data_IF_095129039179
#
_entry.id   IF_095129039179
#
_cell.length_a   1.000
_cell.length_b   1.000
_cell.length_c   1.000
_cell.angle_alpha   90.00
_cell.angle_beta   90.00
_cell.angle_gamma   90.00
#
_symmetry.space_group_name_H-M   'P 1'
#
loop_
_entity.id
_entity.type
_entity.pdbx_description
1 polymer ?
#
# COMPACT_ATOMS: atom_id res chain seq x y z
N UNK A 1 -2.35 -14.67 4.95
CA UNK A 1 -1.99 -13.46 5.15
C UNK A 1 -2.62 -12.18 4.11
N UNK A 2 -2.87 -11.23 4.44
CA UNK A 2 -4.08 -10.36 3.88
C UNK A 2 -2.82 -8.88 4.12
N UNK A 3 -2.92 -8.18 2.81
CA UNK A 3 -2.78 -6.87 3.14
C UNK A 3 -3.99 -5.90 2.53
N UNK A 4 -4.07 -4.97 3.39
CA UNK A 4 -5.05 -3.81 2.83
C UNK A 4 -3.90 -2.63 2.88
N UNK A 5 -4.93 -2.41 1.76
CA UNK A 5 -3.82 -0.56 1.18
C UNK A 5 -4.90 0.40 0.54
N UNK A 6 -4.31 1.45 0.97
CA UNK A 6 -5.19 2.67 0.82
C UNK A 6 -4.11 3.83 -0.01
N UNK A 7 -4.81 4.49 -0.97
CA UNK A 7 -4.02 5.33 -1.60
C UNK A 7 -5.21 6.86 -1.41
N UNK A 8 -4.53 7.77 -1.29
CA UNK A 8 -5.07 9.03 -1.78
C UNK A 8 -4.63 9.81 -2.05
N UNK A 9 -5.29 10.96 -3.46
CA UNK A 9 -5.28 12.00 -3.79
C UNK A 9 -6.22 13.33 -3.43
N UNK A 10 -5.16 13.97 -3.37
CA UNK A 10 -5.58 15.29 -3.52
C UNK A 10 -4.71 16.76 -4.09
N UNK A 11 -5.57 18.08 -4.86
CA UNK A 11 -4.72 18.58 -6.01
C UNK A 11 -3.50 18.89 -5.80
N UNK A 12 -2.81 18.93 -3.97
CA UNK A 12 -1.98 19.20 -3.67
C UNK A 12 -1.26 18.31 -3.11
N UNK A 13 -1.08 17.06 -2.90
CA UNK A 13 -0.49 16.17 -2.32
C UNK A 13 -1.40 14.47 -2.20
N UNK A 14 -0.14 13.40 -2.73
CA UNK A 14 -0.72 12.19 -2.62
C UNK A 14 0.02 11.46 -1.06
N UNK A 15 -0.77 10.56 -1.26
CA UNK A 15 -0.38 9.52 0.00
C UNK A 15 -0.42 8.47 0.01
N UNK A 16 -0.11 6.99 0.42
CA UNK A 16 -0.40 5.74 0.81
C UNK A 16 -0.32 5.49 1.93
N UNK A 17 -1.13 3.97 2.35
CA UNK A 17 -0.77 3.47 3.51
C UNK A 17 -1.19 2.17 3.82
N UNK A 18 -0.98 1.13 4.38
CA UNK A 18 -1.42 -0.13 4.14
C UNK A 18 -1.11 -1.02 5.42
N UNK A 19 -1.74 -2.50 5.79
CA UNK A 19 -1.13 -2.96 7.07
C UNK A 19 -1.57 -4.48 6.37
N UNK A 20 -0.16 -4.87 7.08
CA UNK A 20 0.38 -6.61 6.82
C UNK A 20 -0.80 -7.25 7.96
N UNK A 21 -1.63 -8.37 7.63
CA UNK A 21 -2.40 -8.77 9.05
C UNK A 21 -1.97 -10.52 8.53
N UNK A 22 -1.68 -10.96 9.89
CA UNK A 22 -1.70 -12.40 9.75
C UNK A 22 -3.34 -13.05 9.39
N UNK A 23 -3.28 -14.36 9.33
CA UNK A 23 -4.37 -15.39 9.06
C UNK A 23 -5.63 -14.87 10.20
N UNK A 24 -5.00 -14.80 11.56
CA UNK A 24 -5.88 -14.33 12.40
C UNK A 24 -6.15 -12.88 12.50
N UNK A 25 -5.80 -12.62 11.82
CA UNK A 25 -6.35 -10.76 11.46
C UNK A 25 -5.42 -9.93 12.34
N UNK A 26 -4.46 -9.84 12.78
CA UNK A 26 -3.49 -9.89 13.62
C UNK A 26 -2.66 -8.53 12.63
N UNK A 27 -2.23 -7.33 13.08
CA UNK A 27 -1.57 -6.39 12.25
C UNK A 27 0.26 -7.06 12.70
N UNK A 28 0.93 -7.05 11.68
CA UNK A 28 2.33 -7.89 11.90
C UNK A 28 3.29 -6.60 11.02
N UNK A 29 2.42 -5.43 10.34
CA UNK A 29 2.87 -4.47 9.99
C UNK A 29 2.64 -3.29 9.21
N UNK A 30 2.70 -2.02 9.82
CA UNK A 30 2.34 -0.65 9.20
C UNK A 30 2.68 -0.06 8.05
N UNK A 31 2.19 0.49 7.11
CA UNK A 31 3.50 1.56 6.51
C UNK A 31 2.34 2.93 6.13
N UNK A 32 2.93 3.71 6.09
CA UNK A 32 2.37 4.87 5.52
C UNK A 32 3.26 6.35 4.53
N UNK A 33 2.92 7.02 3.84
CA UNK A 33 3.99 7.47 3.10
C UNK A 33 3.98 8.50 2.24
N UNK A 34 4.66 9.32 1.40
CA UNK A 34 4.33 10.00 0.08
C UNK A 34 3.93 8.88 -1.22
N UNK A 35 3.53 9.19 -2.23
CA UNK A 35 3.29 8.47 -3.22
C UNK A 35 3.46 9.71 -4.49
N UNK A 36 4.49 10.02 -5.00
CA UNK A 36 4.71 10.68 -6.42
C UNK A 36 3.61 9.85 -7.55
N UNK A 37 2.64 10.60 -7.21
CA UNK A 37 1.82 10.20 -8.23
C UNK A 37 0.92 11.58 -8.80
N UNK A 38 0.54 11.73 -9.69
CA UNK A 38 -0.05 12.91 -10.45
C UNK A 38 -1.46 12.91 -10.09
N UNK A 39 -2.39 11.91 -9.99
CA UNK A 39 -3.51 11.72 -10.23
C UNK A 39 -3.76 10.35 -9.32
N UNK A 40 -5.20 10.19 -8.99
CA UNK A 40 -5.62 9.14 -8.01
C UNK A 40 -5.77 7.41 -8.40
N UNK A 41 -5.43 7.52 -9.68
CA UNK A 41 -5.53 6.23 -10.87
C UNK A 41 -3.88 5.97 -10.69
N UNK A 42 -3.40 6.68 -10.61
CA UNK A 42 -1.61 6.50 -10.13
C UNK A 42 -1.54 6.45 -8.94
N UNK A 43 -2.06 6.92 -8.05
CA UNK A 43 -1.83 6.68 -6.12
C UNK A 43 -2.17 5.09 -6.22
N UNK A 44 -3.30 4.72 -6.64
CA UNK A 44 -3.90 3.36 -6.68
C UNK A 44 -3.22 2.08 -7.01
N UNK A 45 -2.13 2.36 -8.18
CA UNK A 45 -1.73 1.78 -9.08
C UNK A 45 -0.01 1.66 -7.97
N UNK A 46 0.40 2.57 -7.11
CA UNK A 46 1.72 2.53 -6.92
C UNK A 46 1.34 2.04 -5.32
N UNK A 47 -0.03 2.41 -4.91
CA UNK A 47 0.24 2.01 -3.32
C UNK A 47 0.30 0.35 -4.02
N UNK A 48 -0.44 -0.69 -4.86
CA UNK A 48 -0.63 -1.88 -4.93
C UNK A 48 0.80 -2.32 -5.31
N UNK A 49 1.72 -1.48 -5.87
CA UNK A 49 3.23 -1.71 -5.82
C UNK A 49 4.23 -1.50 -4.73
N UNK A 50 4.27 -0.64 -3.99
CA UNK A 50 4.49 -0.72 -2.61
C UNK A 50 3.97 -1.68 -1.74
N UNK A 51 2.46 -2.03 -1.77
CA UNK A 51 2.64 -3.41 -1.24
C UNK A 51 3.20 -4.68 -1.85
N UNK A 52 3.41 -4.98 -2.95
CA UNK A 52 3.67 -6.08 -3.80
C UNK A 52 5.17 -6.71 -3.43
N UNK A 53 6.11 -5.12 -3.33
CA UNK A 53 7.33 -5.18 -3.09
C UNK A 53 7.46 -5.01 -1.16
N UNK A 54 7.13 -4.47 -0.59
CA UNK A 54 6.81 -5.10 1.01
C UNK A 54 6.48 -6.32 1.45
N UNK A 55 5.73 -6.89 0.72
CA UNK A 55 5.37 -8.35 0.88
C UNK A 55 7.05 -9.46 0.16
N UNK A 56 7.26 -8.68 -1.08
CA UNK A 56 8.75 -9.46 -1.36
C UNK A 56 9.37 -8.59 -1.41
N UNK A 57 10.67 -8.20 -0.53
CA UNK A 57 12.06 -7.61 -0.95
C UNK A 57 12.52 -7.92 -1.57
N UNK A 58 12.57 -7.89 -3.17
CA UNK A 58 13.91 -8.47 -3.87
C UNK A 58 13.94 -7.53 -4.94
N UNK A 59 15.79 -7.41 -5.43
CA UNK A 59 16.20 -6.12 -5.84
C UNK A 59 15.62 -5.55 -6.96
N UNK A 60 16.03 -4.49 -7.79
CA UNK A 60 15.10 -3.38 -7.91
C UNK A 60 14.94 -3.30 -9.85
N UNK A 61 13.47 -3.27 -10.23
CA UNK A 61 13.01 -2.30 -11.28
C UNK A 61 11.78 -3.06 -11.74
N UNK A 62 10.91 -1.93 -12.33
CA UNK A 62 9.61 -1.92 -12.40
C UNK A 62 9.15 -2.51 -13.54
N UNK A 63 9.72 -3.26 -14.57
CA UNK A 63 9.44 -4.47 -15.00
C UNK A 63 9.50 -5.96 -14.52
N UNK A 64 9.60 -5.79 -13.09
CA UNK A 64 9.49 -7.28 -12.94
C UNK A 64 7.70 -7.27 -12.08
N UNK A 65 6.92 -6.66 -12.67
CA UNK A 65 5.29 -7.17 -12.06
C UNK A 65 4.79 -8.24 -12.54
N UNK A 66 5.26 -8.48 -14.24
CA UNK A 66 4.78 -10.10 -14.67
C UNK A 66 5.63 -10.86 -14.06
N UNK A 67 7.00 -10.53 -13.88
CA UNK A 67 7.51 -11.92 -13.13
C UNK A 67 7.67 -11.65 -11.62
N UNK A 68 7.22 -10.72 -11.28
CA UNK A 68 7.12 -10.94 -9.26
C UNK A 68 5.87 -11.70 -9.31
N UNK A 69 4.50 -11.34 -9.93
CA UNK A 69 3.56 -11.96 -9.88
C UNK A 69 3.61 -13.84 -10.18
N UNK A 70 4.06 -13.87 -11.25
CA UNK A 70 4.38 -15.30 -11.86
C UNK A 70 5.63 -15.93 -10.36
N UNK A 71 5.88 -15.30 -9.58
CA UNK A 71 6.51 -15.98 -8.05
C UNK A 71 5.52 -16.20 -7.32
N UNK A 72 4.44 -15.38 -7.03
CA UNK A 72 3.28 -15.37 -5.95
C UNK A 72 1.98 -16.35 -6.41
N UNK A 73 1.88 -18.06 -6.05
CA UNK A 73 1.82 -18.35 -6.36
C UNK A 73 0.17 -18.54 -6.25
N UNK A 74 -0.56 -17.57 -5.61
CA UNK A 74 -1.89 -16.77 -5.54
C UNK A 74 -1.94 -15.81 -5.03
N UNK A 75 -2.25 -14.51 -6.09
CA UNK A 75 -2.57 -13.24 -5.63
C UNK A 75 -4.13 -13.04 -5.98
N UNK A 76 -4.69 -12.53 -4.89
CA UNK A 76 -6.09 -12.36 -5.06
C UNK A 76 -6.47 -10.91 -4.50
N UNK A 77 -6.98 -9.64 -5.78
CA UNK A 77 -7.15 -8.58 -5.42
C UNK A 77 -8.76 -8.71 -5.11
N UNK A 78 -9.19 -7.70 -3.64
CA UNK A 78 -10.54 -7.34 -3.98
C UNK A 78 -10.92 -6.04 -3.42
N UNK A 79 -11.81 -5.38 -3.95
CA UNK A 79 -12.05 -4.16 -3.63
C UNK A 79 -12.86 -4.23 -2.50
N UNK A 80 -12.15 -3.09 -1.04
CA UNK A 80 -12.72 -3.29 0.17
C UNK A 80 -13.63 -1.68 0.79
N UNK A 81 -14.90 -1.47 0.76
CA UNK A 81 -15.13 -0.58 1.40
C UNK A 81 -14.19 0.00 2.34
N UNK A 82 -14.65 1.53 2.61
CA UNK A 82 -13.84 2.01 3.47
C UNK A 82 -13.83 1.42 5.05
N UNK A 83 -15.09 1.37 5.23
CA UNK A 83 -15.20 0.72 6.58
C UNK A 83 -14.52 -0.79 6.87
N UNK A 84 -14.22 -1.25 5.92
CA UNK A 84 -13.43 -2.72 5.61
C UNK A 84 -12.11 -2.51 5.88
N UNK A 85 -11.96 -1.38 5.35
CA UNK A 85 -10.30 -1.04 5.45
C UNK A 85 -9.80 0.33 6.15
N UNK A 86 -10.07 0.71 7.48
CA UNK A 86 -10.15 2.02 8.18
C UNK A 86 -8.65 2.09 8.44
N UNK A 87 -8.11 1.01 8.95
CA UNK A 87 -6.75 1.18 9.26
C UNK A 87 -5.95 1.86 7.95
N UNK A 88 -5.54 1.12 6.89
CA UNK A 88 -4.77 1.89 5.92
C UNK A 88 -5.71 2.66 5.41
N UNK A 89 -6.25 3.04 5.47
CA UNK A 89 -7.02 4.72 5.08
C UNK A 89 -6.60 5.25 5.59
N UNK A 90 -6.53 5.24 7.23
CA UNK A 90 -6.61 6.17 8.53
C UNK A 90 -4.91 6.52 8.13
N UNK A 91 -4.08 5.52 7.63
CA UNK A 91 -2.40 5.56 7.24
C UNK A 91 -2.20 6.34 6.38
N UNK A 92 -3.16 6.77 5.39
CA UNK A 92 -2.62 7.17 3.90
C UNK A 92 -3.58 8.60 4.50
N UNK A 93 -4.10 8.82 5.16
CA UNK A 93 -4.83 10.69 6.06
C UNK A 93 -3.67 11.26 6.44
N UNK A 94 -3.49 9.77 7.24
CA UNK A 94 -2.62 10.82 8.05
C UNK A 94 -0.66 10.86 7.75
N UNK A 95 -0.79 10.42 6.34
CA UNK A 95 0.51 11.10 5.45
C UNK A 95 0.26 12.14 5.03
N UNK A 96 -0.91 12.74 4.40
CA UNK A 96 -1.40 13.92 4.03
C UNK A 96 -1.30 15.08 4.83
N UNK A 97 -1.68 14.69 6.25
CA UNK A 97 -1.37 15.48 7.26
C UNK A 97 -0.05 16.02 7.29
N UNK A 98 1.03 15.19 7.32
CA UNK A 98 2.13 15.01 8.18
C UNK A 98 3.74 15.50 6.92
N UNK A 99 3.01 15.18 5.69
CA UNK A 99 4.58 15.60 4.54
C UNK A 99 5.32 15.05 4.61
N UNK A 100 5.98 14.19 4.95
CA UNK A 100 7.57 14.24 4.94
C UNK A 100 7.56 12.40 5.48
N UNK A 101 6.88 12.04 6.34
CA UNK A 101 6.96 10.52 7.10
C UNK A 101 6.72 9.09 6.33
N UNK A 102 7.94 8.56 5.25
CA UNK A 102 7.29 7.24 5.66
C UNK A 102 7.81 6.73 7.20
N UNK A 103 6.82 5.83 7.70
CA UNK A 103 6.88 5.24 8.96
C UNK A 103 6.38 3.96 8.48
N UNK A 104 7.31 2.79 8.95
CA UNK A 104 7.12 1.44 8.96
C UNK A 104 7.06 1.09 10.70
N UNK A 105 6.48 0.58 10.75
CA UNK A 105 6.48 -0.33 12.18
C UNK A 105 6.56 -1.83 11.87
N UNK A 106 6.87 -2.31 12.60
CA UNK A 106 7.17 -3.74 12.61
C UNK A 106 7.15 -4.57 13.91
#
# INVERSE_FOLDING_TARGET
MKFNVCGIANEKVTGCGGVLMDIEGVARALFSGPIAANDIVSVKVGVVFISLDYSYPWDRRLMAILLKIEHVVNVVFSMAYQKGNEIASTLAVANINHGDMFKAWW
#
